data_IF_162174175844
#
_entry.id   IF_162174175844
#
_cell.length_a   1.000
_cell.length_b   1.000
_cell.length_c   1.000
_cell.angle_alpha   90.00
_cell.angle_beta   90.00
_cell.angle_gamma   90.00
#
_symmetry.space_group_name_H-M   'P 1'
#
loop_
_entity.id
_entity.type
_entity.pdbx_description
1 polymer ?
#
# COMPACT_ATOMS: atom_id res chain seq x y z
N UNK A 1 9.15 4.52 23.77
CA UNK A 1 9.30 4.00 21.95
C UNK A 1 7.54 4.11 21.85
N UNK A 2 7.28 4.48 20.30
CA UNK A 2 5.64 5.12 20.13
C UNK A 2 5.02 3.57 19.97
N UNK A 3 3.95 2.97 19.84
CA UNK A 3 3.11 2.11 19.36
C UNK A 3 3.33 2.29 18.01
N UNK A 4 3.42 0.81 17.64
CA UNK A 4 3.23 0.33 16.15
C UNK A 4 2.19 0.98 15.20
N UNK A 5 0.77 0.98 15.84
CA UNK A 5 -0.47 1.61 15.25
C UNK A 5 -0.39 3.25 14.86
N UNK A 6 0.12 3.86 16.44
CA UNK A 6 0.98 5.46 16.20
C UNK A 6 1.71 5.72 15.28
N UNK A 7 2.62 5.04 14.94
CA UNK A 7 3.55 4.92 13.71
C UNK A 7 3.22 4.80 12.55
N UNK A 8 2.13 3.45 12.72
CA UNK A 8 1.54 3.53 11.08
C UNK A 8 0.69 4.25 10.48
N UNK A 9 -0.03 5.03 12.18
CA UNK A 9 -1.03 6.66 11.54
C UNK A 9 -0.23 7.70 10.98
N UNK A 10 0.88 7.50 11.65
CA UNK A 10 1.70 9.14 10.85
C UNK A 10 2.32 8.37 9.59
N UNK A 11 2.66 7.11 8.87
CA UNK A 11 3.25 7.31 8.05
C UNK A 11 2.19 7.45 7.35
N UNK A 12 0.69 6.53 7.04
CA UNK A 12 -0.36 6.98 6.24
C UNK A 12 -0.62 8.21 6.30
N UNK A 13 -0.56 8.94 7.35
CA UNK A 13 -0.79 10.61 6.84
C UNK A 13 0.39 11.11 6.33
N UNK A 14 1.77 11.06 6.47
CA UNK A 14 2.71 11.44 5.56
C UNK A 14 2.54 10.75 4.47
N UNK A 15 2.84 9.56 4.00
CA UNK A 15 2.60 9.18 2.55
C UNK A 15 1.26 9.60 1.99
N UNK A 16 0.15 10.21 2.30
CA UNK A 16 -0.82 10.84 1.85
C UNK A 16 -1.01 12.16 1.49
N UNK A 17 -0.07 12.78 2.31
CA UNK A 17 0.52 14.01 1.98
C UNK A 17 1.82 14.28 0.51
N UNK A 18 2.66 13.13 0.70
CA UNK A 18 3.71 13.34 -0.32
C UNK A 18 2.65 12.81 -1.45
N UNK A 19 1.67 11.52 -1.65
CA UNK A 19 0.72 11.43 -2.77
C UNK A 19 -0.05 12.32 -3.69
N UNK A 20 -0.49 13.57 -2.36
CA UNK A 20 -1.25 14.90 -2.63
C UNK A 20 -0.36 15.53 -3.80
N UNK A 21 0.89 15.77 -3.29
CA UNK A 21 1.73 16.87 -3.72
C UNK A 21 2.47 16.49 -4.84
N UNK A 22 2.75 15.03 -5.05
CA UNK A 22 3.05 14.02 -6.37
C UNK A 22 1.95 14.56 -7.80
N UNK A 23 0.75 13.97 -6.82
CA UNK A 23 -0.18 14.30 -7.81
C UNK A 23 -0.60 15.64 -8.55
N UNK A 24 -0.50 16.48 -7.42
CA UNK A 24 -0.11 18.22 -8.42
C UNK A 24 0.99 18.36 -9.27
N UNK A 25 2.15 18.00 -8.95
CA UNK A 25 2.67 17.95 -9.68
C UNK A 25 2.69 17.19 -11.22
N UNK A 26 2.38 16.18 -10.98
CA UNK A 26 1.49 15.17 -12.04
C UNK A 26 0.81 16.01 -13.20
N UNK A 27 -0.38 16.56 -12.46
CA UNK A 27 -1.30 17.54 -13.27
C UNK A 27 -0.87 18.55 -14.13
N UNK A 28 -0.09 19.18 -13.41
CA UNK A 28 1.00 20.54 -13.94
C UNK A 28 1.81 19.90 -15.42
N UNK A 29 2.41 18.68 -15.30
CA UNK A 29 2.91 18.09 -16.38
C UNK A 29 2.12 17.76 -17.86
N UNK A 30 1.32 16.94 -17.06
CA UNK A 30 0.11 16.79 -17.95
C UNK A 30 -0.42 17.88 -18.78
N UNK A 31 -0.87 18.78 -17.85
CA UNK A 31 -1.72 20.06 -18.79
C UNK A 31 -0.11 20.39 -19.95
N UNK A 32 1.17 20.40 -19.36
CA UNK A 32 1.78 20.94 -20.84
C UNK A 32 2.31 20.17 -22.08
N UNK A 33 2.23 18.85 -21.37
CA UNK A 33 2.61 17.50 -22.67
C UNK A 33 0.81 16.95 -23.74
N UNK A 34 -0.31 17.32 -23.29
CA UNK A 34 -1.49 16.46 -23.61
C UNK A 34 -2.08 17.26 -23.61
N UNK A 35 -3.24 17.09 -25.13
CA UNK A 35 -4.28 18.20 -25.64
C UNK A 35 -5.15 18.21 -24.39
N UNK A 36 -5.96 19.09 -24.69
CA UNK A 36 -7.52 19.67 -23.60
C UNK A 36 -8.61 18.21 -23.75
N UNK A 37 -8.46 17.82 -24.97
CA UNK A 37 -9.06 16.46 -25.48
C UNK A 37 -8.82 14.90 -24.28
N UNK A 38 -7.31 15.06 -24.73
CA UNK A 38 -6.65 13.97 -24.00
C UNK A 38 -7.22 14.12 -22.39
N UNK A 39 -6.94 15.32 -21.89
CA UNK A 39 -7.26 15.57 -20.42
C UNK A 39 -8.11 15.02 -19.91
N UNK A 40 -9.06 15.48 -20.44
CA UNK A 40 -10.84 15.53 -20.48
C UNK A 40 -11.17 14.13 -20.55
N UNK A 41 -10.85 13.56 -21.43
CA UNK A 41 -11.06 11.88 -21.59
C UNK A 41 -10.62 11.08 -20.36
N UNK A 42 -9.16 11.46 -20.09
CA UNK A 42 -8.78 10.81 -18.65
C UNK A 42 -9.18 11.38 -17.43
N UNK A 43 -9.62 12.55 -17.28
CA UNK A 43 -10.06 12.64 -16.22
C UNK A 43 -11.88 12.06 -15.58
N UNK A 44 -12.01 11.68 -16.94
CA UNK A 44 -13.37 10.90 -16.65
C UNK A 44 -13.21 9.56 -16.25
N UNK A 45 -12.19 8.93 -16.38
CA UNK A 45 -11.23 7.46 -15.91
C UNK A 45 -10.70 8.08 -14.33
N UNK A 46 -10.27 8.70 -14.49
CA UNK A 46 -9.73 9.61 -12.80
C UNK A 46 -10.92 9.74 -11.98
N UNK A 47 -11.39 10.25 -12.19
CA UNK A 47 -12.92 10.48 -11.08
C UNK A 47 -13.45 9.45 -11.13
N UNK A 48 -13.58 8.34 -11.51
CA UNK A 48 -13.80 7.40 -11.26
C UNK A 48 -13.48 6.04 -10.24
N UNK A 49 -12.06 6.99 -10.36
CA UNK A 49 -10.91 5.81 -9.36
C UNK A 49 -10.70 6.67 -7.82
N UNK A 50 -10.63 8.32 -7.93
CA UNK A 50 -10.14 9.00 -6.73
C UNK A 50 -11.67 9.04 -6.02
N UNK A 51 -12.73 8.32 -6.10
CA UNK A 51 -13.82 8.67 -5.07
C UNK A 51 -13.50 7.49 -4.36
N UNK A 52 -12.83 6.20 -4.28
CA UNK A 52 -12.52 5.21 -3.93
C UNK A 52 -11.89 5.47 -2.19
N UNK A 53 -10.44 6.54 -3.04
CA UNK A 53 -9.42 6.59 -2.09
C UNK A 53 -9.38 7.77 -1.41
N UNK A 54 -10.36 8.89 -1.56
CA UNK A 54 -10.82 9.81 -0.82
C UNK A 54 -11.82 9.09 0.60
N UNK A 55 -12.78 8.22 0.18
CA UNK A 55 -13.99 7.79 1.19
C UNK A 55 -13.05 6.53 2.17
N UNK A 56 -12.26 6.18 1.66
CA UNK A 56 -12.00 5.22 2.21
C UNK A 56 -10.51 5.23 3.27
N UNK A 57 -9.98 5.64 4.43
CA UNK A 57 -8.64 5.61 4.75
C UNK A 57 -7.85 4.40 4.87
N UNK A 58 -6.73 4.59 4.87
CA UNK A 58 -6.18 2.97 5.74
C UNK A 58 -5.87 2.85 6.74
N UNK A 59 -6.48 1.84 7.18
CA UNK A 59 -6.55 0.67 8.19
C UNK A 59 -6.09 0.09 8.84
N UNK A 60 -5.56 0.33 9.94
CA UNK A 60 -4.33 -1.14 10.81
C UNK A 60 -5.92 -1.65 11.24
N UNK A 61 -5.36 -3.54 10.04
CA UNK A 61 -5.87 -4.83 10.59
C UNK A 61 -5.98 -5.79 11.97
N UNK A 62 -4.52 -5.80 12.16
CA UNK A 62 -3.65 -6.42 13.04
C UNK A 62 -2.28 -6.47 13.43
N UNK A 63 -1.77 -6.23 14.28
CA UNK A 63 -0.52 -6.07 14.59
C UNK A 63 -0.41 -7.39 15.50
N UNK A 64 1.10 -7.51 15.02
CA UNK A 64 1.54 -9.03 15.86
C UNK A 64 3.37 -8.57 16.44
N UNK A 65 3.84 -8.59 17.23
CA UNK A 65 4.99 -8.16 17.81
C UNK A 65 5.43 -9.13 18.17
N UNK A 66 7.22 -9.51 17.64
CA UNK A 66 7.84 -10.26 17.98
C UNK A 66 9.33 -9.57 18.61
N UNK A 67 10.11 -9.37 19.70
CA UNK A 67 10.56 -8.91 20.61
C UNK A 67 10.72 -7.44 19.68
N UNK A 68 12.28 -7.19 19.34
CA UNK A 68 12.13 -5.69 18.49
C UNK A 68 11.97 -5.52 17.22
N UNK A 69 10.24 -6.50 16.55
CA UNK A 69 9.78 -6.62 14.93
C UNK A 69 8.79 -6.49 15.35
N UNK A 70 7.93 -5.98 14.73
CA UNK A 70 6.32 -6.25 14.41
C UNK A 70 5.84 -6.58 12.43
N UNK A 71 4.89 -7.58 12.77
CA UNK A 71 4.27 -7.12 11.85
C UNK A 71 2.85 -6.73 11.58
N UNK A 72 2.64 -5.79 10.71
CA UNK A 72 0.97 -4.87 10.48
C UNK A 72 0.59 -5.27 9.19
N UNK A 73 -1.02 -6.00 9.22
CA UNK A 73 -1.22 -6.33 8.51
C UNK A 73 -2.57 -4.80 8.33
N UNK A 74 -2.92 -4.63 6.96
CA UNK A 74 -3.61 -2.84 6.79
C UNK A 74 -4.37 -3.16 5.78
N UNK A 75 -5.83 -2.73 5.65
CA UNK A 75 -6.56 -2.04 4.30
C UNK A 75 -6.53 -0.92 3.78
N UNK A 76 -5.94 -0.84 2.70
CA UNK A 76 -5.23 0.52 1.86
C UNK A 76 -6.47 0.30 1.00
N UNK A 77 -6.89 1.73 0.68
CA UNK A 77 -7.54 2.06 -0.85
C UNK A 77 -6.47 1.70 -1.81
N UNK A 78 -6.65 0.95 -2.86
CA UNK A 78 -6.07 0.69 -4.41
C UNK A 78 -6.75 0.77 -5.51
N UNK A 79 -7.10 2.43 -6.30
CA UNK A 79 -7.69 2.06 -7.39
C UNK A 79 -9.28 2.23 -6.84
N UNK A 80 -9.61 0.90 -7.09
CA UNK A 80 -11.47 0.55 -6.80
C UNK A 80 -11.63 -0.14 -6.27
N UNK A 81 -10.51 -0.64 -5.13
CA UNK A 81 -10.57 -1.89 -3.95
C UNK A 81 -9.95 -1.53 -3.25
N UNK A 82 -10.27 -2.01 -2.03
CA UNK A 82 -9.11 -2.43 -0.89
C UNK A 82 -8.40 -3.50 -0.87
N UNK A 83 -7.28 -3.50 -0.77
CA UNK A 83 -5.82 -4.23 -0.96
C UNK A 83 -5.70 -4.69 0.47
N UNK A 84 -5.01 -5.71 0.57
CA UNK A 84 -4.60 -5.84 2.50
C UNK A 84 -2.93 -5.94 1.89
N UNK A 85 -2.15 -5.18 2.75
CA UNK A 85 -0.97 -5.27 2.96
C UNK A 85 -0.31 -5.47 3.90
N UNK A 86 0.77 -5.90 4.19
CA UNK A 86 1.51 -6.47 4.97
C UNK A 86 3.06 -5.75 5.49
N UNK A 87 3.61 -4.99 6.69
CA UNK A 87 4.21 -4.12 6.43
C UNK A 87 5.18 -5.27 7.74
N UNK A 88 6.39 -5.02 7.57
CA UNK A 88 7.53 -5.70 8.66
C UNK A 88 8.70 -4.79 9.18
N UNK A 89 8.17 -4.45 10.28
CA UNK A 89 8.71 -3.37 10.78
C UNK A 89 9.91 -3.92 11.82
N UNK A 90 10.77 -2.86 12.14
CA UNK A 90 12.13 -2.79 13.08
C UNK A 90 12.20 -1.70 14.00
N UNK A 91 12.08 -2.32 15.31
CA UNK A 91 12.42 -1.06 16.41
C UNK A 91 13.54 -0.46 16.39
N UNK A 92 14.12 0.67 16.15
CA UNK A 92 15.28 1.66 16.51
C UNK A 92 15.38 2.11 17.95
N UNK A 93 16.26 2.85 18.10
CA UNK A 93 16.12 3.76 19.11
C UNK A 93 15.61 5.31 19.23
N UNK A 94 15.11 5.58 17.91
CA UNK A 94 14.26 6.87 17.30
C UNK A 94 12.91 6.49 16.88
N UNK A 95 12.46 5.26 17.38
CA UNK A 95 11.33 4.85 17.04
C UNK A 95 10.90 3.26 15.64
N UNK A 96 9.99 3.30 14.68
CA UNK A 96 9.65 2.01 14.61
C UNK A 96 10.23 2.20 12.36
N UNK A 97 11.09 1.60 12.44
CA UNK A 97 11.24 1.85 10.36
C UNK A 97 10.40 0.38 9.72
N UNK A 98 10.16 0.92 9.28
CA UNK A 98 9.25 -0.36 7.36
C UNK A 98 10.70 -1.16 6.86
N UNK A 99 11.25 -2.31 7.37
CA UNK A 99 12.21 -2.87 6.97
C UNK A 99 11.49 -3.37 4.99
N UNK A 100 10.20 -4.26 5.38
CA UNK A 100 9.41 -4.51 4.13
C UNK A 100 8.09 -4.41 3.72
N UNK A 101 7.81 -4.33 2.77
CA UNK A 101 6.58 -4.11 2.41
C UNK A 101 6.03 -5.11 1.45
N UNK A 102 4.69 -5.58 1.37
CA UNK A 102 3.64 -6.39 0.64
C UNK A 102 2.59 -6.46 0.40
N UNK A 103 1.74 -6.73 -0.50
CA UNK A 103 0.91 -6.99 -1.10
C UNK A 103 -0.12 -8.44 -0.75
N UNK A 104 -1.33 -8.70 -0.33
CA UNK A 104 -2.08 -9.77 -0.76
C UNK A 104 -1.54 -10.53 -2.05
N UNK A 105 -1.38 -11.79 -1.67
CA UNK A 105 -1.03 -12.18 -3.39
C UNK A 105 -2.23 -11.85 -4.19
N UNK A 106 -2.24 -11.53 -5.48
CA UNK A 106 -3.61 -11.41 -5.69
C UNK A 106 -4.16 -13.11 -6.70
N UNK A 107 -3.03 -13.82 -6.89
CA UNK A 107 -3.47 -15.13 -7.42
C UNK A 107 -4.46 -15.90 -6.50
N UNK A 108 -4.09 -16.33 -5.23
CA UNK A 108 -4.67 -17.02 -4.07
C UNK A 108 -5.26 -16.34 -2.94
N UNK A 109 -5.68 -14.76 -3.18
CA UNK A 109 -5.99 -13.71 -2.84
C UNK A 109 -6.07 -13.88 -0.93
N UNK A 110 -4.59 -14.18 -0.83
CA UNK A 110 -3.92 -14.38 0.66
C UNK A 110 -4.68 -16.20 0.91
N UNK A 111 -4.66 -16.72 0.79
CA UNK A 111 -5.13 -18.13 1.28
C UNK A 111 -3.84 -19.05 1.23
N UNK A 112 -2.86 -18.77 -0.06
CA UNK A 112 -1.36 -19.32 -0.25
C UNK A 112 -1.65 -20.65 -1.08
N UNK A 113 -2.79 -21.19 -1.49
CA UNK A 113 -3.22 -22.40 -2.20
C UNK A 113 -3.86 -21.83 -3.10
N UNK A 114 -3.86 -22.71 -4.59
CA UNK A 114 -4.34 -21.84 -5.94
C UNK A 114 -4.62 -23.27 -6.16
N UNK A 115 -6.17 -23.75 -6.93
CA UNK A 115 -6.52 -24.63 -7.43
C UNK A 115 -5.94 -26.09 -6.62
N UNK A 116 -6.56 -26.06 -5.31
CA UNK A 116 -5.97 -27.22 -4.50
C UNK A 116 -4.41 -27.29 -4.39
N UNK A 117 -3.27 -26.79 -4.95
CA UNK A 117 -1.93 -26.58 -5.04
C UNK A 117 -1.49 -25.11 -4.21
N UNK A 118 -0.20 -25.64 -2.95
CA UNK A 118 0.43 -24.74 -2.78
C UNK A 118 0.33 -23.11 -3.69
N UNK A 119 0.33 -22.06 -4.02
CA UNK A 119 0.31 -21.68 -4.89
C UNK A 119 1.48 -20.95 -5.39
N UNK A 120 1.52 -21.23 -6.48
CA UNK A 120 3.19 -21.08 -7.52
C UNK A 120 3.61 -19.74 -7.61
N UNK A 121 2.90 -18.73 -7.47
CA UNK A 121 3.00 -16.91 -7.42
C UNK A 121 3.55 -16.57 -5.95
N UNK A 122 3.40 -16.88 -4.57
CA UNK A 122 3.81 -16.10 -3.52
C UNK A 122 4.14 -17.85 -2.94
N UNK A 123 4.49 -19.31 -3.16
CA UNK A 123 5.19 -20.05 -3.00
C UNK A 123 4.31 -20.40 -1.51
N UNK A 124 2.86 -20.37 -1.46
CA UNK A 124 2.68 -20.86 -0.28
C UNK A 124 2.27 -19.33 0.46
N UNK A 125 3.01 -18.48 0.84
CA UNK A 125 3.51 -17.14 1.65
C UNK A 125 2.22 -16.12 1.90
N UNK A 126 1.42 -16.58 0.92
CA UNK A 126 0.12 -15.69 0.94
C UNK A 126 0.34 -13.63 0.74
N UNK A 127 1.79 -13.61 1.03
CA UNK A 127 1.93 -12.32 0.35
C UNK A 127 3.06 -11.97 -0.63
N UNK A 128 2.95 -10.71 -1.48
CA UNK A 128 4.03 -10.69 -2.12
C UNK A 128 4.67 -9.40 -1.93
N UNK A 129 5.88 -9.96 -1.95
CA UNK A 129 6.71 -8.29 -0.92
C UNK A 129 7.23 -7.71 -2.34
N UNK A 130 7.30 -6.43 -2.25
CA UNK A 130 7.90 -5.45 -3.36
C UNK A 130 9.19 -4.57 -2.51
N UNK A 131 10.10 -4.12 -3.16
CA UNK A 131 11.20 -3.78 -2.39
C UNK A 131 12.43 -4.61 -2.40
N UNK A 132 13.74 -4.17 -2.27
CA UNK A 132 14.92 -5.07 -2.61
C UNK A 132 15.00 -5.82 -1.19
N UNK A 133 14.78 -7.19 -1.00
CA UNK A 133 15.62 -7.87 -0.61
C UNK A 133 15.80 -9.35 -1.37
N UNK A 134 17.00 -8.97 -2.28
CA UNK A 134 17.92 -10.08 -2.48
C UNK A 134 19.50 -9.64 -1.60
N UNK A 135 19.15 -10.58 -0.63
CA UNK A 135 20.43 -10.40 -0.36
C UNK A 135 20.96 -12.26 0.01
#
# INVERSE_FOLDING_TARGET
MEAVEDFMWKYFAMRSELMRAAKERSISFRERCFTDEYLAASKKVSEKSNVYEKIIPPVVLQVEMKGISATVITSEPACRKSERRIYKLRSTDIGWQIERKGTECFLCEGLGVYNGETCSNCGGNKWEYHGASKR
#
